data_IF_528462958770
#
_entry.id   IF_528462958770
#
_cell.length_a   1.000
_cell.length_b   1.000
_cell.length_c   1.000
_cell.angle_alpha   90.00
_cell.angle_beta   90.00
_cell.angle_gamma   90.00
#
_symmetry.space_group_name_H-M   'P 1'
#
loop_
_entity.id
_entity.type
_entity.pdbx_description
1 polymer ?
#
# COMPACT_ATOMS: atom_id res chain seq x y z
N UNK A 1 11.97 9.14 -18.08
CA UNK A 1 11.04 9.62 -18.46
C UNK A 1 9.79 8.95 -17.09
N UNK A 2 9.08 9.88 -16.68
CA UNK A 2 7.87 9.34 -15.64
C UNK A 2 7.06 8.16 -16.25
N UNK A 3 6.78 6.91 -15.76
CA UNK A 3 5.76 6.17 -15.77
C UNK A 3 4.58 6.46 -14.87
N UNK A 4 3.35 6.34 -15.93
CA UNK A 4 1.77 6.38 -14.82
C UNK A 4 0.91 5.73 -15.50
N UNK A 5 0.24 4.67 -14.86
CA UNK A 5 -0.22 3.67 -14.86
C UNK A 5 -1.63 3.79 -13.86
N UNK A 6 -2.74 3.34 -14.99
CA UNK A 6 -4.22 3.72 -14.02
C UNK A 6 -4.94 2.25 -14.20
N UNK A 7 -5.15 1.37 -13.22
CA UNK A 7 -5.95 0.48 -12.84
C UNK A 7 -7.31 0.63 -12.64
N UNK A 8 -8.39 -0.18 -13.74
CA UNK A 8 -9.47 -0.19 -13.97
C UNK A 8 -10.21 -1.23 -13.01
N UNK A 9 -10.53 -1.00 -11.62
CA UNK A 9 -10.72 -1.91 -11.04
C UNK A 9 -12.43 -2.37 -11.27
N UNK A 10 -12.43 -3.40 -11.97
CA UNK A 10 -14.00 -3.47 -12.54
C UNK A 10 -14.61 -5.00 -11.46
N UNK A 11 -13.93 -6.05 -11.86
CA UNK A 11 -14.27 -7.26 -11.04
C UNK A 11 -12.88 -7.59 -9.37
N UNK A 12 -12.21 -6.83 -9.66
CA UNK A 12 -11.23 -6.72 -8.60
C UNK A 12 -11.55 -5.67 -7.66
N UNK A 13 -11.50 -5.83 -6.10
CA UNK A 13 -11.93 -4.95 -5.72
C UNK A 13 -9.99 -4.05 -5.13
N UNK A 14 -10.17 -2.53 -4.95
CA UNK A 14 -9.43 -2.47 -4.11
C UNK A 14 -8.20 -3.36 -3.17
N UNK A 15 -8.56 -3.62 -2.11
CA UNK A 15 -8.50 -4.39 -1.17
C UNK A 15 -7.66 -6.06 -1.89
N UNK A 16 -7.85 -6.18 -2.94
CA UNK A 16 -7.26 -7.39 -3.37
C UNK A 16 -5.95 -6.51 -4.57
N UNK A 17 -6.92 -5.75 -5.34
CA UNK A 17 -5.29 -4.97 -6.22
C UNK A 17 -4.58 -4.37 -5.82
N UNK A 18 -4.96 -3.85 -4.54
CA UNK A 18 -3.52 -3.28 -4.15
C UNK A 18 -2.08 -4.23 -3.51
N UNK A 19 -2.41 -4.93 -3.06
CA UNK A 19 -1.34 -5.72 -2.42
C UNK A 19 -0.49 -6.37 -3.53
N UNK A 20 -1.00 -6.68 -4.39
CA UNK A 20 -0.31 -7.58 -5.42
C UNK A 20 0.49 -6.37 -6.33
N UNK A 21 0.06 -5.39 -5.78
CA UNK A 21 1.04 -3.93 -6.77
C UNK A 21 2.31 -4.07 -5.83
N UNK A 22 1.83 -3.84 -4.49
CA UNK A 22 2.97 -3.42 -3.65
C UNK A 22 3.64 -4.35 -3.45
N UNK A 23 3.53 -5.63 -3.33
CA UNK A 23 4.22 -7.46 -4.00
C UNK A 23 5.10 -7.15 -4.66
N UNK A 24 4.43 -6.73 -6.28
CA UNK A 24 5.51 -6.63 -7.58
C UNK A 24 6.43 -5.40 -7.33
N UNK A 25 6.09 -3.85 -6.41
CA UNK A 25 6.70 -3.03 -6.53
C UNK A 25 8.02 -3.71 -5.41
N UNK A 26 7.87 -4.38 -4.34
CA UNK A 26 9.08 -5.00 -3.63
C UNK A 26 9.57 -5.42 -4.52
N UNK A 27 8.80 -6.73 -5.18
CA UNK A 27 9.76 -8.00 -5.51
C UNK A 27 11.08 -7.22 -6.62
N UNK A 28 10.76 -5.45 -7.12
CA UNK A 28 11.76 -5.26 -7.87
C UNK A 28 12.79 -3.88 -7.24
N UNK A 29 12.85 -4.01 -5.95
CA UNK A 29 13.61 -3.63 -4.43
C UNK A 29 13.22 -1.94 -4.71
N UNK A 30 11.30 -1.75 -5.20
CA UNK A 30 11.33 -0.67 -4.87
C UNK A 30 10.60 -0.20 -3.53
N UNK A 31 10.43 1.27 -3.17
CA UNK A 31 9.54 1.55 -1.97
C UNK A 31 8.42 1.86 -2.75
N UNK A 32 7.72 2.27 -1.59
CA UNK A 32 6.06 2.68 -2.24
C UNK A 32 5.64 3.67 -1.01
N UNK A 33 5.11 4.59 -1.60
CA UNK A 33 3.99 5.31 -1.23
C UNK A 33 2.59 5.39 -1.40
N UNK A 34 1.69 5.14 -0.29
CA UNK A 34 0.23 4.77 -0.56
C UNK A 34 -0.77 6.08 -0.17
N UNK A 35 -1.10 6.71 -1.14
CA UNK A 35 -1.69 7.68 -0.66
C UNK A 35 -2.90 7.96 -0.57
N UNK A 36 -3.65 7.95 0.34
CA UNK A 36 -5.36 7.02 0.82
C UNK A 36 -6.11 8.70 0.81
N UNK A 37 -7.82 8.48 0.27
CA UNK A 37 -7.82 9.75 0.31
C UNK A 37 -8.41 10.36 2.07
N UNK A 38 -8.68 9.65 3.36
CA UNK A 38 -8.62 10.00 4.56
C UNK A 38 -7.58 8.93 5.47
N UNK A 39 -7.39 9.59 6.24
CA UNK A 39 -6.82 9.00 7.55
C UNK A 39 -7.61 7.76 8.54
N UNK A 40 -8.58 7.34 7.73
CA UNK A 40 -9.79 6.76 8.31
C UNK A 40 -9.57 5.26 7.24
N UNK A 41 -9.13 5.89 6.01
CA UNK A 41 -8.57 4.58 4.75
C UNK A 41 -7.48 4.10 5.29
N UNK A 42 -6.60 5.25 5.77
CA UNK A 42 -5.12 4.07 5.92
C UNK A 42 -5.25 3.38 7.27
N UNK A 43 -6.17 3.69 7.97
CA UNK A 43 -6.66 2.80 8.84
C UNK A 43 -6.73 1.49 8.77
N UNK A 44 -7.87 1.47 7.84
CA UNK A 44 -8.58 0.38 7.42
C UNK A 44 -7.50 -0.77 6.73
N UNK A 45 -6.64 0.05 5.94
CA UNK A 45 -5.54 -0.28 4.72
C UNK A 45 -4.42 -1.15 5.61
N UNK A 46 -4.02 -0.59 6.56
CA UNK A 46 -2.98 -1.14 7.33
C UNK A 46 -2.96 -2.40 7.89
N UNK A 47 -4.06 -2.72 8.63
CA UNK A 47 -4.56 -3.85 8.87
C UNK A 47 -4.83 -4.94 7.86
N UNK A 48 -5.55 -4.30 6.86
CA UNK A 48 -5.80 -5.17 5.93
C UNK A 48 -4.81 -5.62 5.04
N UNK A 49 -3.67 -5.11 4.84
CA UNK A 49 -2.03 -5.21 4.09
C UNK A 49 -2.12 -6.33 5.12
N UNK A 50 -1.79 -6.29 6.21
CA UNK A 50 -1.04 -7.54 7.05
C UNK A 50 -1.79 -8.68 7.07
N UNK A 51 -3.38 -8.49 6.44
CA UNK A 51 -4.52 -10.08 6.80
C UNK A 51 -4.89 -10.59 5.54
N UNK A 52 -4.48 -9.79 3.98
CA UNK A 52 -4.94 -9.96 2.92
C UNK A 52 -4.54 -11.87 2.70
N UNK A 53 -3.57 -11.91 2.91
CA UNK A 53 -3.04 -13.49 2.83
C UNK A 53 -1.96 -13.70 4.01
N UNK A 54 -2.31 -14.93 4.07
CA UNK A 54 -1.89 -15.63 4.99
C UNK A 54 -0.19 -15.92 4.60
N UNK A 55 -0.10 -16.54 3.97
CA UNK A 55 1.31 -16.47 3.43
C UNK A 55 2.05 -15.55 2.36
N UNK A 56 1.78 -14.37 2.72
CA UNK A 56 2.51 -13.44 2.12
C UNK A 56 3.12 -11.84 3.63
N UNK A 57 4.13 -11.38 3.31
CA UNK A 57 4.63 -10.97 4.19
C UNK A 57 4.99 -9.27 3.22
N UNK A 58 4.26 -8.20 3.56
CA UNK A 58 4.33 -7.29 2.80
C UNK A 58 4.73 -5.98 3.93
N UNK A 59 5.62 -5.34 4.27
CA UNK A 59 6.73 -4.72 5.31
C UNK A 59 6.17 -3.29 5.01
N UNK A 60 5.16 -2.82 5.86
CA UNK A 60 4.43 -1.31 5.87
C UNK A 60 4.24 -0.85 7.15
N UNK A 61 3.80 0.56 7.12
CA UNK A 61 3.43 0.67 8.42
C UNK A 61 2.58 2.21 8.26
N UNK A 62 2.65 3.24 8.67
CA UNK A 62 1.80 4.47 8.85
C UNK A 62 2.89 5.61 9.22
N UNK A 63 2.91 6.93 9.50
CA UNK A 63 3.49 7.69 9.75
C UNK A 63 4.28 7.83 11.67
N UNK A 64 2.97 7.13 12.00
CA UNK A 64 3.72 6.58 13.57
C UNK A 64 4.45 5.80 13.93
N UNK A 65 4.70 5.04 12.98
CA UNK A 65 5.39 3.26 13.02
C UNK A 65 6.85 3.73 12.40
N UNK A 66 7.41 4.99 12.32
CA UNK A 66 8.92 5.92 12.06
C UNK A 66 8.65 5.34 10.67
N UNK A 67 8.36 6.31 9.51
CA UNK A 67 8.05 6.78 8.70
C UNK A 67 9.64 6.39 7.38
N UNK A 68 10.36 6.68 7.35
CA UNK A 68 11.81 6.54 7.08
C UNK A 68 12.32 5.05 6.39
N UNK A 69 11.68 4.42 7.96
CA UNK A 69 11.84 2.66 7.74
C UNK A 69 11.46 2.07 7.18
N UNK A 70 9.80 2.54 6.46
CA UNK A 70 8.85 1.60 5.87
C UNK A 70 9.50 1.63 4.59
N UNK A 71 9.16 0.25 4.01
CA UNK A 71 9.25 -0.10 2.61
C UNK A 71 8.35 0.47 1.86
N UNK A 72 7.10 0.10 2.67
CA UNK A 72 6.16 0.58 2.07
C UNK A 72 4.94 1.42 3.27
N UNK A 73 4.97 3.05 2.99
CA UNK A 73 4.50 3.52 4.08
C UNK A 73 3.32 3.89 3.00
N UNK A 74 1.95 4.24 4.46
CA UNK A 74 0.70 4.48 4.22
C UNK A 74 0.69 5.92 5.02
N UNK A 75 -0.08 6.91 4.37
CA UNK A 75 -0.43 8.11 3.95
C UNK A 75 -1.63 8.14 4.14
N UNK A 76 -2.48 10.08 4.65
CA UNK A 76 -3.23 10.44 4.05
C UNK A 76 -2.96 11.45 2.87
N UNK A 77 -4.12 12.18 2.88
CA UNK A 77 -3.42 13.31 1.46
C UNK A 77 -3.07 14.33 2.51
N UNK A 78 -3.26 14.62 3.61
CA UNK A 78 -2.84 15.90 4.78
C UNK A 78 -1.51 15.87 5.10
N UNK A 79 -0.94 14.36 5.31
CA UNK A 79 0.34 14.55 5.75
C UNK A 79 1.40 14.77 4.28
#
# INVERSE_FOLDING_TARGET
>A
MTEIGFYHLQQTPLERALPKLLEKALERGMRALVVAGSTERVDQLNPMLWTYDAASFLPHGTGTDGAEAQPILLVDNDD
#
